data_IF_147357057035
#
_entry.id   IF_147357057035
#
_cell.length_a   1.000
_cell.length_b   1.000
_cell.length_c   1.000
_cell.angle_alpha   90.00
_cell.angle_beta   90.00
_cell.angle_gamma   90.00
#
_symmetry.space_group_name_H-M   'P 1'
#
loop_
_entity.id
_entity.type
_entity.pdbx_description
1 polymer ?
#
# COMPACT_ATOMS: atom_id res chain seq x y z
N UNK A 1 20.77 -59.06 34.00
CA UNK A 1 19.75 -58.16 33.56
C UNK A 1 19.23 -57.87 32.12
N UNK A 2 18.67 -58.41 31.51
CA UNK A 2 18.16 -58.32 30.27
C UNK A 2 17.36 -57.35 30.04
N UNK A 3 17.90 -55.77 29.19
CA UNK A 3 17.61 -54.95 28.33
C UNK A 3 16.37 -55.27 27.50
N UNK A 4 14.81 -54.82 27.57
CA UNK A 4 13.71 -54.98 26.77
C UNK A 4 14.34 -53.71 25.86
N UNK A 5 14.99 -53.74 24.53
CA UNK A 5 15.04 -52.89 23.35
C UNK A 5 13.61 -52.70 22.73
N UNK A 6 12.57 -51.93 23.43
CA UNK A 6 11.63 -51.72 21.87
C UNK A 6 11.42 -50.68 20.57
N UNK A 7 11.59 -51.69 20.14
CA UNK A 7 11.36 -51.34 18.44
C UNK A 7 10.16 -50.27 18.45
N UNK A 8 10.65 -49.09 17.90
CA UNK A 8 9.53 -48.10 17.61
C UNK A 8 9.60 -48.65 16.08
N UNK A 9 8.16 -48.97 15.44
CA UNK A 9 7.78 -48.76 14.26
C UNK A 9 7.62 -47.98 13.42
N UNK A 10 8.24 -47.87 12.51
CA UNK A 10 8.04 -46.36 11.75
C UNK A 10 6.91 -46.53 10.74
N UNK A 11 5.83 -46.51 11.02
CA UNK A 11 4.19 -46.11 10.22
C UNK A 11 4.83 -45.40 9.09
N UNK A 12 5.37 -45.69 7.92
CA UNK A 12 5.03 -44.66 6.60
C UNK A 12 4.00 -43.80 6.87
N UNK A 13 3.58 -42.77 6.00
CA UNK A 13 2.48 -42.66 5.30
C UNK A 13 2.52 -42.80 3.99
N UNK A 14 0.35 -42.84 4.09
CA UNK A 14 0.50 -43.55 2.55
C UNK A 14 0.78 -42.94 1.68
N UNK A 15 0.79 -42.93 0.14
CA UNK A 15 0.48 -41.89 -0.95
C UNK A 15 -0.92 -41.66 -0.57
N UNK A 16 -2.27 -42.45 -0.76
CA UNK A 16 -3.09 -41.90 -0.65
C UNK A 16 -3.49 -40.59 0.35
N UNK A 17 -3.33 -40.56 1.54
CA UNK A 17 -3.27 -39.64 2.51
C UNK A 17 -2.45 -38.19 1.32
N UNK A 18 -1.15 -38.82 1.22
CA UNK A 18 -0.96 -37.22 0.47
C UNK A 18 -1.90 -36.89 -0.33
N UNK A 19 -2.15 -38.05 -1.40
CA UNK A 19 -2.48 -37.37 -2.58
C UNK A 19 -4.15 -36.54 -2.11
N UNK A 20 -5.16 -37.26 -1.39
CA UNK A 20 -6.08 -36.69 -0.85
C UNK A 20 -6.22 -35.18 -0.63
N UNK A 21 -4.35 -34.96 0.75
CA UNK A 21 -4.83 -33.54 1.31
C UNK A 21 -4.69 -32.57 0.08
N UNK A 22 -2.91 -32.95 -0.77
CA UNK A 22 -3.09 -32.12 -1.87
C UNK A 22 -4.37 -31.50 -2.82
N UNK A 23 -5.56 -32.85 -3.24
CA UNK A 23 -6.25 -32.44 -3.61
C UNK A 23 -7.23 -31.03 -2.64
N UNK A 24 -7.74 -31.20 -1.47
CA UNK A 24 -8.28 -30.26 -0.73
C UNK A 24 -7.22 -29.04 -0.55
N UNK A 25 -5.73 -28.83 -0.42
CA UNK A 25 -5.52 -28.02 -0.35
C UNK A 25 -5.71 -26.90 -1.59
N UNK A 26 -5.98 -27.95 -3.09
CA UNK A 26 -5.44 -27.23 -3.80
C UNK A 26 -7.65 -26.72 -4.17
N UNK A 27 -8.21 -27.58 -3.77
CA UNK A 27 -9.61 -26.62 -3.70
C UNK A 27 -9.94 -25.28 -2.93
N UNK A 28 -9.58 -25.55 -1.46
CA UNK A 28 -8.94 -24.25 -0.86
C UNK A 28 -8.43 -23.32 -1.62
N UNK A 29 -7.10 -23.44 -2.12
CA UNK A 29 -6.22 -22.13 -2.44
C UNK A 29 -6.71 -21.70 -3.34
N UNK A 30 -7.88 -22.23 -4.39
CA UNK A 30 -8.39 -21.68 -5.41
C UNK A 30 -9.29 -20.61 -5.29
N UNK A 31 -9.77 -20.76 -3.95
CA UNK A 31 -10.81 -19.69 -3.62
C UNK A 31 -10.32 -18.90 -2.51
N UNK A 32 -8.96 -19.14 -1.94
CA UNK A 32 -8.05 -18.25 -0.99
C UNK A 32 -7.35 -17.29 -1.47
N UNK A 33 -6.52 -17.46 -2.71
CA UNK A 33 -5.81 -16.28 -3.11
C UNK A 33 -6.34 -15.68 -3.62
N UNK A 34 -7.28 -15.64 -5.12
CA UNK A 34 -7.89 -14.20 -5.26
C UNK A 34 -8.71 -13.60 -4.33
N UNK A 35 -9.55 -14.14 -3.35
CA UNK A 35 -9.80 -13.34 -2.06
C UNK A 35 -8.82 -12.46 -1.37
N UNK A 36 -7.77 -13.14 -1.08
CA UNK A 36 -6.46 -12.73 -0.57
C UNK A 36 -5.87 -11.24 -1.55
N UNK A 37 -5.86 -11.56 -2.72
CA UNK A 37 -5.37 -10.69 -3.77
C UNK A 37 -6.51 -9.18 -3.65
N UNK A 38 -7.30 -9.55 -4.02
CA UNK A 38 -8.51 -8.53 -4.28
C UNK A 38 -8.47 -7.56 -3.16
N UNK A 39 -8.60 -8.25 -1.27
CA UNK A 39 -8.51 -7.51 -0.50
C UNK A 39 -7.33 -6.54 -0.38
N UNK A 40 -6.33 -7.12 -0.53
CA UNK A 40 -4.87 -6.16 -0.53
C UNK A 40 -4.90 -4.98 -1.39
N UNK A 41 -5.12 -5.26 -2.74
CA UNK A 41 -5.62 -4.10 -3.18
C UNK A 41 -6.84 -3.13 -3.15
N UNK A 42 -7.78 -3.55 -2.68
CA UNK A 42 -8.95 -2.43 -2.00
C UNK A 42 -8.63 -1.63 -0.85
N UNK A 43 -7.21 -2.08 0.16
CA UNK A 43 -6.79 -1.80 1.09
C UNK A 43 -5.61 -1.06 0.78
N UNK A 44 -5.21 -1.34 -0.28
CA UNK A 44 -4.04 -0.31 -0.80
C UNK A 44 -5.23 0.89 -1.71
N UNK A 45 -5.95 0.56 -2.05
CA UNK A 45 -6.65 1.86 -2.73
C UNK A 45 -7.48 2.73 -1.37
N UNK A 46 -7.84 1.66 -0.96
CA UNK A 46 -8.49 2.65 0.56
C UNK A 46 -7.72 3.14 1.35
N UNK A 47 -6.63 2.81 1.65
CA UNK A 47 -5.11 3.86 2.10
C UNK A 47 -4.68 5.23 1.16
N UNK A 48 -4.54 4.78 0.27
CA UNK A 48 -4.06 5.87 -0.91
C UNK A 48 -4.98 7.08 -0.94
N UNK A 49 -6.39 6.78 -1.27
CA UNK A 49 -7.74 7.63 -0.94
C UNK A 49 -7.65 8.32 0.43
N UNK A 50 -7.50 7.36 1.64
CA UNK A 50 -6.99 8.33 2.92
C UNK A 50 -5.84 9.34 2.89
N UNK A 51 -5.16 8.96 2.32
CA UNK A 51 -3.56 9.69 2.78
C UNK A 51 -3.69 11.35 1.45
N UNK A 52 -4.66 10.95 0.53
CA UNK A 52 -4.78 12.06 -0.22
C UNK A 52 -5.85 13.09 0.39
N UNK A 53 -6.85 12.37 1.43
CA UNK A 53 -7.28 13.44 2.11
C UNK A 53 -6.56 14.09 3.14
N UNK A 54 -5.84 13.80 3.87
CA UNK A 54 -4.70 13.91 4.88
C UNK A 54 -4.61 14.56 3.94
N UNK A 55 -3.60 15.02 3.32
CA UNK A 55 -2.96 15.80 2.02
C UNK A 55 -3.81 16.77 2.13
N UNK A 56 -4.76 16.90 1.55
CA UNK A 56 -5.91 18.17 0.97
C UNK A 56 -6.40 18.89 2.17
N UNK A 57 -6.21 17.91 3.36
CA UNK A 57 -6.55 18.65 4.85
C UNK A 57 -5.91 19.70 4.86
N UNK A 58 -4.56 19.21 4.74
CA UNK A 58 -3.36 19.73 5.41
C UNK A 58 -3.37 21.11 4.67
N UNK A 59 -3.09 21.09 3.24
CA UNK A 59 -3.40 22.15 2.21
C UNK A 59 -4.08 23.15 2.73
N UNK A 60 -5.82 22.47 2.58
CA UNK A 60 -6.07 23.70 2.93
C UNK A 60 -6.04 24.35 4.36
N UNK A 61 -5.60 23.65 5.46
CA UNK A 61 -4.65 24.14 6.51
C UNK A 61 -3.54 24.67 6.44
N UNK A 62 -3.14 24.91 5.70
CA UNK A 62 -1.37 25.80 4.77
C UNK A 62 -1.91 27.28 4.68
N UNK A 63 -3.45 27.03 3.48
CA UNK A 63 -3.76 28.03 2.92
C UNK A 63 -4.70 29.35 4.16
N UNK A 64 -5.25 28.72 5.06
CA UNK A 64 -5.87 29.25 6.10
C UNK A 64 -4.91 29.83 7.02
N UNK A 65 -3.87 29.55 7.05
CA UNK A 65 -2.56 30.26 8.23
C UNK A 65 -2.33 31.65 7.25
N UNK A 66 -1.76 31.06 5.60
CA UNK A 66 -0.81 31.97 5.36
C UNK A 66 -1.19 32.92 3.92
N UNK A 67 -2.78 32.51 4.13
CA UNK A 67 -3.60 33.04 2.69
C UNK A 67 -3.58 32.02 1.55
N UNK A 68 -4.90 32.12 0.73
CA UNK A 68 -5.03 31.17 -0.40
C UNK A 68 -3.85 31.55 -1.49
N UNK A 69 -3.09 32.61 -1.56
CA UNK A 69 -2.56 32.60 -2.69
C UNK A 69 -0.85 32.04 -2.25
N UNK A 70 -0.69 31.89 -1.04
CA UNK A 70 0.18 31.59 -0.94
C UNK A 70 0.88 30.02 -1.46
N UNK A 71 2.16 30.15 -2.82
CA UNK A 71 3.00 28.71 -2.78
C UNK A 71 2.81 27.92 -2.36
N UNK A 72 2.86 26.69 -2.23
CA UNK A 72 3.23 25.85 -1.96
C UNK A 72 4.28 24.58 -2.49
N UNK A 73 4.66 24.81 -4.01
CA UNK A 73 5.20 24.45 -4.59
C UNK A 73 5.12 23.96 -6.10
N UNK A 74 5.39 23.58 -6.45
CA UNK A 74 5.00 23.25 -8.63
C UNK A 74 5.32 21.69 -8.29
N UNK A 75 5.65 20.76 -7.66
CA UNK A 75 5.89 19.30 -7.98
C UNK A 75 5.33 19.42 -6.42
N UNK A 76 5.22 17.75 -6.31
CA UNK A 76 4.64 17.17 -5.37
C UNK A 76 5.76 17.17 -4.08
N UNK A 77 7.01 16.73 -4.47
CA UNK A 77 8.01 16.73 -3.35
C UNK A 77 7.74 18.13 -2.32
N UNK A 78 7.59 19.38 -2.98
CA UNK A 78 7.92 20.97 -2.98
C UNK A 78 6.55 21.56 -1.83
N UNK A 79 5.28 20.33 -2.30
CA UNK A 79 4.66 20.79 -1.54
C UNK A 79 4.78 19.64 0.00
N UNK A 80 5.08 18.42 -0.31
CA UNK A 80 5.24 17.80 1.04
C UNK A 80 6.57 18.47 2.10
N UNK A 81 7.27 18.84 1.58
CA UNK A 81 8.16 19.60 1.98
C UNK A 81 7.78 20.78 2.61
N UNK A 82 6.60 22.22 1.75
CA UNK A 82 6.66 22.88 2.32
C UNK A 82 5.42 22.44 3.56
N UNK A 83 4.96 21.70 3.39
CA UNK A 83 3.95 21.04 4.70
C UNK A 83 4.56 21.04 5.74
N UNK A 84 5.82 19.90 5.55
CA UNK A 84 6.74 19.70 6.83
C UNK A 84 7.55 20.66 7.54
N UNK A 85 8.11 21.22 7.02
CA UNK A 85 8.91 22.82 7.38
C UNK A 85 7.21 23.73 8.36
N UNK A 86 6.02 23.64 7.57
CA UNK A 86 4.87 24.01 8.35
C UNK A 86 4.56 23.43 9.44
N UNK A 87 5.00 22.27 9.85
CA UNK A 87 4.74 21.08 11.13
C UNK A 87 3.16 20.98 11.24
N UNK A 88 2.83 20.49 9.40
CA UNK A 88 1.54 20.42 9.22
C UNK A 88 1.07 18.90 9.08
N UNK A 89 2.45 18.29 8.59
CA UNK A 89 2.40 16.66 8.48
C UNK A 89 2.26 16.25 9.59
N UNK A 90 0.91 15.32 9.44
CA UNK A 90 0.14 14.71 10.78
C UNK A 90 0.96 13.32 10.62
N UNK A 91 0.66 12.47 9.33
CA UNK A 91 1.13 11.24 9.72
C UNK A 91 2.15 10.65 8.36
N UNK A 92 2.66 9.81 8.48
CA UNK A 92 3.62 9.02 7.89
C UNK A 92 3.17 9.15 6.31
N UNK A 93 4.12 9.09 5.48
CA UNK A 93 3.89 8.98 4.04
C UNK A 93 4.41 7.49 3.62
N UNK A 94 3.83 6.73 3.42
CA UNK A 94 3.94 5.31 3.65
C UNK A 94 5.35 4.67 2.50
N UNK A 95 5.40 5.36 1.91
CA UNK A 95 6.61 5.39 0.84
C UNK A 95 7.45 6.18 0.99
N UNK A 96 8.34 6.36 2.07
CA UNK A 96 9.43 7.45 1.90
C UNK A 96 11.18 7.50 0.96
N UNK A 97 10.59 6.50 0.39
CA UNK A 97 11.58 6.10 -0.70
C UNK A 97 10.93 6.45 -2.39
N UNK A 98 9.78 6.47 -2.17
CA UNK A 98 8.67 6.88 -3.86
C UNK A 98 8.98 8.13 -3.54
N UNK A 99 9.32 9.31 -3.06
CA UNK A 99 8.92 10.48 -3.52
C UNK A 99 10.06 11.15 -4.76
N UNK A 100 9.18 11.45 -5.57
CA UNK A 100 9.56 11.72 -6.77
C UNK A 100 9.20 13.20 -7.41
N UNK A 101 10.52 14.03 -8.06
CA UNK A 101 9.87 15.76 -8.55
C UNK A 101 8.35 15.97 -8.82
N UNK A 102 7.91 14.90 -9.45
CA UNK A 102 6.69 15.05 -10.35
C UNK A 102 5.28 14.40 -9.40
N UNK A 103 5.64 13.32 -8.57
CA UNK A 103 4.59 12.65 -7.96
C UNK A 103 5.43 11.89 -6.44
N UNK A 104 4.49 11.15 -5.63
CA UNK A 104 4.52 10.79 -4.06
C UNK A 104 4.08 9.14 -4.27
N UNK A 105 4.23 8.24 -4.52
CA UNK A 105 4.49 6.88 -4.48
C UNK A 105 3.40 6.58 -3.31
N UNK A 106 2.66 5.85 -3.37
CA UNK A 106 1.88 5.09 -2.20
C UNK A 106 1.61 3.98 -1.97
N UNK A 107 1.04 2.93 -1.08
CA UNK A 107 1.18 1.91 -0.67
C UNK A 107 0.15 1.26 -1.79
N UNK A 108 1.22 0.30 -2.51
CA UNK A 108 0.65 -0.46 -3.94
C UNK A 108 1.46 -0.03 -5.24
N UNK A 109 0.88 0.27 -5.80
CA UNK A 109 1.29 0.67 -7.64
C UNK A 109 0.38 2.30 -7.85
N UNK A 110 0.48 2.63 -6.86
CA UNK A 110 -0.71 4.01 -6.56
C UNK A 110 0.43 5.42 -6.41
N UNK A 111 0.43 6.30 -7.61
CA UNK A 111 1.32 7.64 -7.50
C UNK A 111 0.60 8.19 -7.08
N UNK A 112 0.71 9.31 -6.33
CA UNK A 112 0.21 10.74 -6.28
C UNK A 112 1.00 12.28 -6.86
N UNK A 113 0.47 12.65 -8.13
CA UNK A 113 1.22 13.60 -8.65
C UNK A 113 0.13 15.29 -7.99
N UNK A 114 1.44 16.36 -8.26
CA UNK A 114 0.52 17.66 -8.09
C UNK A 114 0.29 18.25 -9.42
N UNK A 115 -1.60 18.27 -9.18
CA UNK A 115 -1.31 19.15 -10.45
C UNK A 115 -1.45 21.16 -10.04
N UNK A 116 -0.31 21.74 -10.81
CA UNK A 116 -0.18 23.26 -10.59
C UNK A 116 -1.77 23.87 -11.14
N UNK A 117 -2.14 23.65 -12.15
CA UNK A 117 -3.09 24.40 -12.44
C UNK A 117 -4.23 24.31 -11.70
N UNK A 118 -5.07 23.19 -11.44
CA UNK A 118 -5.74 23.04 -10.77
C UNK A 118 -5.63 23.02 -8.96
N UNK A 119 -4.70 23.17 -8.65
CA UNK A 119 -4.20 23.33 -7.19
C UNK A 119 -4.71 22.02 -6.61
N UNK A 120 -4.53 20.82 -6.86
CA UNK A 120 -5.10 19.58 -6.48
C UNK A 120 -4.03 18.83 -6.69
N UNK A 121 -4.09 17.40 -6.04
CA UNK A 121 -3.45 16.03 -5.86
C UNK A 121 -4.74 14.97 -7.09
N UNK A 122 -3.53 14.29 -7.55
CA UNK A 122 -4.11 13.67 -8.72
C UNK A 122 -3.66 12.43 -8.18
N UNK A 123 -4.46 11.29 -8.28
CA UNK A 123 -3.59 9.52 -7.90
C UNK A 123 -3.82 9.22 -9.50
N UNK A 124 -2.58 8.14 -9.76
CA UNK A 124 -2.58 7.71 -10.94
C UNK A 124 -2.17 5.95 -10.61
N UNK A 125 -2.56 5.43 -11.40
CA UNK A 125 -2.79 3.79 -10.65
C UNK A 125 -1.53 3.31 -11.50
N UNK A 126 -0.41 2.21 -11.85
CA UNK A 126 0.53 2.04 -12.01
C UNK A 126 0.05 1.41 -13.22
N UNK A 127 0.03 1.94 -14.89
CA UNK A 127 -0.05 2.04 -16.12
C UNK A 127 -0.21 2.74 -16.65
N UNK A 128 -0.56 3.85 -16.04
CA UNK A 128 -0.81 5.50 -16.62
C UNK A 128 -0.77 7.04 -16.31
N UNK A 129 0.66 7.02 -16.19
CA UNK A 129 1.43 8.17 -16.09
C UNK A 129 0.70 9.63 -15.97
N UNK A 130 -0.21 9.58 -17.01
CA UNK A 130 -0.95 10.73 -18.00
C UNK A 130 -2.04 10.98 -18.17
N UNK A 131 -2.98 10.24 -17.61
CA UNK A 131 -4.67 10.15 -17.38
C UNK A 131 -5.22 11.42 -18.32
N UNK A 132 -4.85 11.53 -19.61
CA UNK A 132 -5.70 12.08 -20.63
C UNK A 132 -6.13 11.01 -21.52
#
# INVERSE_FOLDING_TARGET
MNRFSRQIQHRGFTLIEILIVVVILGILSSIVIPQFTNATEEAEETSSRAQLNILRGQMSMYWVTNGSSSNLGSSAEQVIEGLDEAGLLTAPILDPDGIDNNSVQLAGDFAVSWDVDDRQFLVSEGDDPTGW
#
